data_IF_808452620893
#
_entry.id   IF_808452620893
#
_cell.length_a   1.000
_cell.length_b   1.000
_cell.length_c   1.000
_cell.angle_alpha   90.00
_cell.angle_beta   90.00
_cell.angle_gamma   90.00
#
_symmetry.space_group_name_H-M   'P 1'
#
loop_
_entity.id
_entity.type
_entity.pdbx_description
1 polymer ?
#
# COMPACT_ATOMS: atom_id res chain seq x y z
N UNK A 1 -26.07 -24.90 70.77
CA UNK A 1 -26.09 -24.48 69.30
C UNK A 1 -24.58 -25.80 68.89
N UNK A 2 -25.24 -25.82 67.58
CA UNK A 2 -24.90 -27.42 67.32
C UNK A 2 -23.35 -26.79 66.54
N UNK A 3 -22.04 -27.67 66.78
CA UNK A 3 -20.84 -26.81 65.96
C UNK A 3 -21.28 -27.60 64.19
N UNK A 4 -22.00 -28.44 63.84
CA UNK A 4 -21.85 -28.89 62.74
C UNK A 4 -22.77 -27.90 61.51
N UNK A 5 -23.41 -26.62 61.94
CA UNK A 5 -23.77 -25.90 60.76
C UNK A 5 -22.82 -25.36 60.08
N UNK A 6 -21.92 -24.44 61.29
CA UNK A 6 -20.44 -23.42 60.87
C UNK A 6 -19.77 -24.36 59.90
N UNK A 7 -19.55 -25.75 59.41
CA UNK A 7 -18.49 -26.22 58.33
C UNK A 7 -19.07 -26.36 56.93
N UNK A 8 -20.74 -26.76 57.37
CA UNK A 8 -21.33 -26.82 55.81
C UNK A 8 -21.33 -25.60 55.29
N UNK A 9 -21.12 -24.20 56.13
CA UNK A 9 -21.48 -22.94 54.80
C UNK A 9 -19.90 -22.40 54.29
N UNK A 10 -18.98 -22.75 55.03
CA UNK A 10 -17.45 -22.63 54.76
C UNK A 10 -17.24 -23.01 52.99
N UNK A 11 -17.83 -24.39 52.97
CA UNK A 11 -17.86 -25.05 51.60
C UNK A 11 -18.49 -24.77 50.63
N UNK A 12 -19.95 -24.49 50.56
CA UNK A 12 -20.38 -24.12 49.60
C UNK A 12 -20.19 -22.13 49.41
N UNK A 13 -19.34 -22.03 50.47
CA UNK A 13 -18.81 -20.43 49.51
C UNK A 13 -17.27 -20.37 48.79
N UNK A 14 -16.60 -21.81 49.13
CA UNK A 14 -15.46 -22.01 48.49
C UNK A 14 -15.53 -22.92 46.82
N UNK A 15 -16.95 -23.35 47.07
CA UNK A 15 -16.98 -23.85 45.70
C UNK A 15 -17.47 -22.76 44.71
N UNK A 16 -17.95 -21.86 44.93
CA UNK A 16 -19.10 -21.05 44.23
C UNK A 16 -17.94 -19.59 44.01
N UNK A 17 -16.40 -19.97 44.24
CA UNK A 17 -15.37 -18.54 43.83
C UNK A 17 -14.26 -19.27 42.78
N UNK A 18 -14.71 -20.57 42.56
CA UNK A 18 -14.01 -21.05 41.40
C UNK A 18 -14.43 -21.36 40.57
N UNK A 19 -15.86 -21.09 40.11
CA UNK A 19 -16.56 -21.18 38.71
C UNK A 19 -16.37 -19.77 37.88
N UNK A 20 -15.51 -19.13 38.27
CA UNK A 20 -15.70 -17.56 37.75
C UNK A 20 -14.11 -17.49 37.02
N UNK A 21 -13.11 -18.33 37.25
CA UNK A 21 -12.21 -18.68 36.32
C UNK A 21 -12.36 -19.06 34.90
N UNK A 22 -12.99 -19.75 34.62
CA UNK A 22 -13.11 -20.12 32.83
C UNK A 22 -14.17 -19.06 32.47
N UNK A 23 -13.60 -18.42 32.36
CA UNK A 23 -13.85 -17.09 31.20
C UNK A 23 -12.97 -17.53 30.08
N UNK A 24 -13.65 -18.09 29.20
CA UNK A 24 -13.02 -19.13 27.79
C UNK A 24 -12.48 -17.93 27.31
N UNK A 25 -11.03 -17.23 26.53
CA UNK A 25 -10.29 -16.76 26.25
C UNK A 25 -11.32 -17.54 25.05
N UNK A 26 -12.23 -16.57 24.72
CA UNK A 26 -13.00 -16.45 22.92
C UNK A 26 -11.93 -16.23 22.09
N UNK A 27 -11.89 -17.27 21.04
CA UNK A 27 -10.39 -17.23 20.61
C UNK A 27 -11.01 -16.58 19.00
N UNK A 28 -10.16 -15.08 19.43
CA UNK A 28 -10.17 -14.26 18.21
C UNK A 28 -10.03 -14.43 16.70
N UNK A 29 -10.81 -14.53 15.09
CA UNK A 29 -12.50 -13.36 16.02
C UNK A 29 -13.36 -14.49 15.83
N UNK A 30 -14.92 -13.72 16.87
CA UNK A 30 -15.85 -14.37 16.78
C UNK A 30 -16.98 -13.96 16.42
N UNK A 31 -16.88 -12.30 15.77
CA UNK A 31 -17.51 -12.26 14.38
C UNK A 31 -16.84 -11.38 12.98
N UNK A 32 -17.64 -10.81 12.35
CA UNK A 32 -17.29 -10.66 11.03
C UNK A 32 -16.10 -9.43 11.56
N UNK A 33 -15.04 -9.81 10.85
CA UNK A 33 -14.29 -8.30 11.05
C UNK A 33 -14.01 -7.45 9.23
N UNK A 34 -14.24 -6.26 9.63
CA UNK A 34 -13.90 -4.65 8.85
C UNK A 34 -12.26 -4.48 8.08
N UNK A 35 -12.22 -4.83 6.83
CA UNK A 35 -11.03 -3.82 5.99
C UNK A 35 -11.76 -3.07 5.27
N UNK A 36 -11.03 -1.85 6.13
CA UNK A 36 -11.47 -0.33 5.35
C UNK A 36 -10.30 -0.30 4.34
N UNK A 37 -10.80 -0.23 3.09
CA UNK A 37 -10.12 0.55 1.70
C UNK A 37 -10.15 1.97 2.19
N UNK A 38 -9.20 2.86 1.92
CA UNK A 38 -9.46 3.99 1.66
C UNK A 38 -9.56 4.66 0.22
N UNK A 39 -9.95 3.96 -1.00
CA UNK A 39 -9.98 4.52 -2.51
C UNK A 39 -10.89 3.39 -2.90
N UNK A 40 -11.57 4.08 -4.06
CA UNK A 40 -12.47 3.09 -4.96
C UNK A 40 -12.01 2.13 -5.38
N UNK A 41 -13.05 1.22 -5.52
CA UNK A 41 -12.92 -0.38 -5.48
C UNK A 41 -12.54 -0.82 -6.85
N UNK A 42 -12.11 -1.71 -7.14
CA UNK A 42 -11.59 -2.03 -8.35
C UNK A 42 -10.15 -1.97 -8.70
N UNK A 43 -9.37 -0.74 -7.99
CA UNK A 43 -8.05 -1.01 -7.85
C UNK A 43 -6.96 -1.85 -7.36
N UNK A 44 -5.75 -1.74 -7.47
CA UNK A 44 -4.77 -2.74 -6.65
C UNK A 44 -4.93 -2.48 -4.81
N UNK A 45 -5.40 -1.30 -4.39
CA UNK A 45 -6.21 -1.52 -3.09
C UNK A 45 -6.79 -2.87 -2.87
N UNK A 46 -7.99 -2.36 -3.48
CA UNK A 46 -9.30 -3.15 -3.47
C UNK A 46 -8.97 -5.00 -3.88
N UNK A 47 -7.98 -4.76 -4.74
CA UNK A 47 -7.62 -6.68 -4.94
C UNK A 47 -6.87 -6.80 -3.81
N UNK A 48 -5.36 -6.47 -3.49
CA UNK A 48 -5.07 -6.82 -2.12
C UNK A 48 -5.42 -6.71 -1.00
N UNK A 49 -6.69 -6.05 -0.31
CA UNK A 49 -7.74 -6.08 0.61
C UNK A 49 -8.66 -7.45 0.43
N UNK A 50 -9.17 -7.44 -0.56
CA UNK A 50 -9.68 -9.17 -1.01
C UNK A 50 -8.92 -10.19 -0.87
N UNK A 51 -7.92 -9.99 -1.46
CA UNK A 51 -7.23 -11.28 -1.40
C UNK A 51 -6.52 -11.67 -0.30
N UNK A 52 -6.10 -10.47 1.01
CA UNK A 52 -6.05 -11.02 2.06
C UNK A 52 -7.07 -11.14 3.04
N UNK A 53 -8.54 -10.42 2.30
CA UNK A 53 -8.97 -10.52 3.61
C UNK A 53 -9.76 -12.30 3.59
N UNK A 54 -10.16 -12.22 2.24
CA UNK A 54 -10.56 -13.94 2.03
C UNK A 54 -9.71 -15.00 2.59
N UNK A 55 -8.00 -14.76 2.52
CA UNK A 55 -7.42 -16.27 2.76
C UNK A 55 -7.33 -15.80 4.50
N UNK A 56 -7.49 -14.84 5.50
CA UNK A 56 -7.93 -14.49 6.40
C UNK A 56 -9.18 -15.15 7.56
N UNK A 57 -10.32 -15.07 5.85
CA UNK A 57 -12.04 -15.36 6.22
C UNK A 57 -11.29 -17.10 6.35
N UNK A 58 -10.84 -17.90 5.35
CA UNK A 58 -10.51 -19.26 5.05
C UNK A 58 -9.89 -19.82 6.33
N UNK A 59 -8.89 -19.06 7.16
CA UNK A 59 -7.78 -19.42 8.11
C UNK A 59 -8.33 -18.76 9.36
N UNK A 60 -8.95 -18.45 9.75
CA UNK A 60 -9.75 -17.79 11.11
C UNK A 60 -11.09 -18.03 11.14
N UNK A 61 -11.95 -18.49 10.49
CA UNK A 61 -13.28 -18.81 10.26
C UNK A 61 -14.39 -17.84 10.78
N UNK A 62 -14.11 -16.92 10.33
CA UNK A 62 -14.84 -15.56 10.34
C UNK A 62 -14.66 -14.50 9.34
N UNK A 63 -16.22 -13.80 8.40
CA UNK A 63 -16.03 -13.47 7.35
C UNK A 63 -14.65 -11.33 7.12
N UNK A 64 -13.82 -11.62 6.45
CA UNK A 64 -13.27 -10.54 6.12
C UNK A 64 -13.84 -9.36 5.55
N UNK A 65 -14.46 -8.51 5.83
CA UNK A 65 -15.36 -7.97 4.53
C UNK A 65 -14.43 -6.71 4.30
N UNK A 66 -14.63 -6.60 2.60
CA UNK A 66 -13.68 -5.23 2.60
C UNK A 66 -14.60 -4.19 2.32
N UNK A 67 -14.44 -3.10 2.94
CA UNK A 67 -15.42 -1.94 2.89
C UNK A 67 -14.61 -0.91 2.48
N UNK A 68 -15.09 0.13 1.45
CA UNK A 68 -14.38 0.86 0.82
C UNK A 68 -15.02 2.68 1.05
N UNK A 69 -13.92 3.33 1.46
CA UNK A 69 -14.61 4.67 1.78
C UNK A 69 -13.11 5.37 1.14
N UNK A 70 -13.50 5.73 0.39
CA UNK A 70 -12.67 6.63 -0.67
C UNK A 70 -12.72 8.22 -0.07
N UNK A 71 -12.22 9.13 -0.50
CA UNK A 71 -12.27 10.39 -0.32
C UNK A 71 -10.77 11.01 0.06
N UNK A 72 -10.89 12.73 -0.17
CA UNK A 72 -10.14 13.11 0.47
C UNK A 72 -8.50 12.78 0.29
N UNK A 73 -7.84 11.88 -0.94
CA UNK A 73 -6.18 11.43 -0.73
C UNK A 73 -6.60 9.97 -0.10
N UNK A 74 -7.90 9.45 0.70
CA UNK A 74 -7.81 8.21 1.51
C UNK A 74 -7.62 8.99 3.34
N UNK A 75 -7.97 9.95 3.34
CA UNK A 75 -7.78 10.34 4.62
C UNK A 75 -9.19 10.00 5.13
N UNK A 76 -10.46 9.83 4.49
CA UNK A 76 -11.68 9.92 5.47
C UNK A 76 -11.59 8.47 5.92
N UNK A 77 -11.32 7.17 5.19
CA UNK A 77 -11.04 6.20 5.80
C UNK A 77 -9.94 5.45 6.30
N UNK A 78 -8.79 6.25 6.49
CA UNK A 78 -8.17 6.26 7.08
C UNK A 78 -8.08 7.08 8.82
N UNK A 79 -8.89 7.99 8.78
CA UNK A 79 -9.27 8.43 9.88
C UNK A 79 -10.68 7.92 10.97
N UNK A 80 -11.07 7.15 10.25
CA UNK A 80 -12.91 5.97 10.60
C UNK A 80 -11.71 5.09 10.94
N UNK A 81 -10.86 4.25 10.70
CA UNK A 81 -9.99 3.24 11.38
C UNK A 81 -8.97 3.78 12.99
N UNK A 82 -8.12 5.21 12.12
CA UNK A 82 -7.52 5.43 13.78
C UNK A 82 -8.28 5.92 14.92
N UNK A 83 -9.78 6.37 14.53
CA UNK A 83 -10.64 6.20 15.83
C UNK A 83 -11.55 5.18 16.27
N UNK A 84 -11.41 3.64 15.43
CA UNK A 84 -12.08 3.02 15.80
C UNK A 84 -11.68 2.44 16.99
N UNK A 85 -12.49 1.57 17.10
CA UNK A 85 -12.63 0.66 18.38
C UNK A 85 -10.93 -0.75 18.61
N UNK A 86 -10.03 -0.08 19.31
CA UNK A 86 -8.99 -1.19 19.30
C UNK A 86 -8.93 -2.90 19.40
N UNK A 87 -9.65 -3.11 18.90
CA UNK A 87 -10.56 -4.11 19.08
C UNK A 87 -10.07 -5.36 18.28
N UNK A 88 -9.41 -5.46 16.98
CA UNK A 88 -9.11 -5.84 16.26
C UNK A 88 -10.56 -6.18 14.92
N UNK A 89 -11.71 -5.56 15.23
CA UNK A 89 -12.49 -6.29 14.21
C UNK A 89 -12.33 -4.87 13.21
N UNK A 90 -11.52 -4.05 13.04
CA UNK A 90 -11.64 -2.50 12.07
C UNK A 90 -10.23 -2.67 11.62
N UNK A 91 -10.07 -3.31 10.37
CA UNK A 91 -8.68 -2.94 10.00
C UNK A 91 -8.58 -1.83 8.89
N UNK A 92 -7.77 -1.27 8.60
CA UNK A 92 -7.25 -0.73 7.36
C UNK A 92 -6.28 -1.40 6.92
N UNK A 93 -6.39 -1.36 5.30
CA UNK A 93 -5.68 -1.51 4.31
C UNK A 93 -4.47 -0.23 4.02
N UNK A 94 -3.36 -0.21 4.62
CA UNK A 94 -2.60 0.76 4.30
C UNK A 94 -1.66 0.80 2.94
N UNK A 95 -1.36 1.96 2.40
CA UNK A 95 -0.43 2.01 1.74
C UNK A 95 -0.21 3.26 1.63
N UNK A 96 1.29 3.45 0.62
CA UNK A 96 2.31 4.36 0.38
C UNK A 96 1.76 6.50 0.55
N UNK A 97 0.12 5.93 -0.08
CA UNK A 97 -0.27 7.36 -0.20
C UNK A 97 -0.68 8.07 0.98
N UNK A 98 -1.64 7.45 1.48
CA UNK A 98 -1.93 7.86 2.72
C UNK A 98 -1.24 7.82 4.23
N UNK A 99 -0.64 6.78 4.18
CA UNK A 99 0.31 6.80 5.34
C UNK A 99 1.65 7.41 5.27
N UNK A 100 2.32 7.92 4.24
CA UNK A 100 3.60 8.28 3.94
C UNK A 100 3.55 9.57 3.18
N UNK A 101 3.01 9.39 2.34
CA UNK A 101 3.07 10.78 1.52
C UNK A 101 1.83 11.99 1.78
N UNK A 102 0.76 11.79 1.73
CA UNK A 102 -0.40 12.56 2.17
C UNK A 102 -0.63 13.60 3.80
N UNK A 103 -0.10 12.89 4.53
CA UNK A 103 0.52 14.01 5.84
C UNK A 103 1.13 15.03 5.39
N UNK A 104 2.06 14.60 4.56
CA UNK A 104 2.84 16.38 4.16
C UNK A 104 2.51 16.77 3.13
N UNK A 105 1.46 16.64 2.70
CA UNK A 105 0.76 17.86 1.81
C UNK A 105 -0.94 18.72 1.93
N UNK A 106 -1.55 17.67 3.12
CA UNK A 106 -2.68 18.15 3.71
C UNK A 106 -2.96 18.00 5.38
N UNK A 107 -3.53 18.99 5.32
CA UNK A 107 -3.76 18.41 7.04
C UNK A 107 -5.03 16.76 7.47
N UNK A 108 -4.17 16.37 8.02
CA UNK A 108 -5.12 14.86 8.67
C UNK A 108 -5.35 14.73 10.02
N UNK A 109 -6.26 14.14 10.13
CA UNK A 109 -6.85 13.54 11.63
C UNK A 109 -6.36 12.31 12.06
N UNK A 110 -5.28 11.80 11.64
CA UNK A 110 -4.63 11.20 12.20
C UNK A 110 -2.82 11.13 12.15
N UNK A 111 -2.35 10.09 12.74
CA UNK A 111 -1.10 10.54 12.64
C UNK A 111 -0.61 8.96 12.34
N UNK A 112 -0.06 8.55 11.07
CA UNK A 112 0.32 7.24 10.35
C UNK A 112 1.45 6.61 11.74
N UNK A 113 1.85 6.99 12.40
CA UNK A 113 3.19 6.58 13.16
C UNK A 113 2.82 6.45 14.55
N UNK A 114 1.90 6.99 15.11
CA UNK A 114 1.00 6.61 16.50
C UNK A 114 -0.27 6.15 16.44
N UNK A 115 -1.17 6.14 15.59
CA UNK A 115 -1.93 5.64 15.89
C UNK A 115 -2.40 4.68 15.30
N UNK A 116 -1.39 4.03 14.52
CA UNK A 116 -1.79 2.52 13.88
C UNK A 116 -0.55 1.45 13.93
N UNK A 117 -0.98 -0.07 14.61
CA UNK A 117 0.39 -0.90 14.07
C UNK A 117 -0.06 -1.81 13.05
N UNK A 118 0.87 -2.09 12.47
CA UNK A 118 1.43 -2.65 11.20
C UNK A 118 0.91 -4.16 11.60
N UNK A 119 0.21 -4.96 11.11
CA UNK A 119 0.29 -6.07 10.93
C UNK A 119 1.45 -7.04 10.10
N UNK A 120 1.43 -6.93 8.79
CA UNK A 120 1.80 -7.34 7.71
C UNK A 120 1.78 -6.17 6.74
N UNK A 121 3.15 -5.72 6.25
CA UNK A 121 3.34 -5.64 4.74
C UNK A 121 2.86 -6.66 3.73
N UNK A 122 1.91 -6.51 2.87
CA UNK A 122 1.40 -7.46 1.85
C UNK A 122 2.58 -7.83 0.67
N UNK A 123 2.50 -6.45 0.14
CA UNK A 123 3.27 -6.68 -1.49
C UNK A 123 3.83 -5.07 -1.83
N UNK A 124 4.44 -4.97 -2.67
CA UNK A 124 5.12 -4.07 -2.90
C UNK A 124 5.11 -3.92 -5.00
N UNK A 125 4.87 -2.70 -5.35
CA UNK A 125 4.33 -2.96 -6.57
C UNK A 125 5.39 -1.53 -7.30
N UNK A 126 6.31 -1.90 -8.75
CA UNK A 126 6.71 -0.64 -9.05
C UNK A 126 6.37 0.00 -10.38
N UNK A 127 6.70 1.13 -10.73
CA UNK A 127 6.40 1.81 -11.65
C UNK A 127 7.35 1.10 -13.14
N UNK A 128 6.32 1.43 -14.53
CA UNK A 128 7.02 1.49 -15.41
C UNK A 128 7.28 3.00 -15.96
N UNK A 129 8.20 3.40 -16.66
CA UNK A 129 8.37 4.29 -17.31
C UNK A 129 8.12 4.17 -19.38
N UNK A 130 7.18 4.31 -19.54
CA UNK A 130 6.73 4.15 -21.04
C UNK A 130 6.44 5.63 -21.77
N UNK A 131 6.82 5.62 -23.04
CA UNK A 131 6.34 6.92 -23.38
C UNK A 131 5.73 6.61 -24.54
N UNK A 132 4.49 7.46 -25.30
CA UNK A 132 3.81 7.44 -26.61
C UNK A 132 4.97 7.31 -27.89
N UNK A 133 4.90 6.65 -28.59
CA UNK A 133 5.31 5.89 -29.68
C UNK A 133 6.20 7.08 -31.04
N UNK A 134 5.24 8.12 -31.08
CA UNK A 134 5.25 8.99 -31.69
C UNK A 134 6.52 10.28 -31.17
N UNK A 135 6.87 9.91 -30.05
CA UNK A 135 8.25 10.50 -29.58
C UNK A 135 9.13 9.70 -30.17
N UNK A 136 10.17 10.57 -30.79
CA UNK A 136 11.57 10.16 -31.39
C UNK A 136 12.61 9.88 -30.43
N UNK A 137 11.97 8.70 -29.05
CA UNK A 137 13.13 8.12 -28.60
C UNK A 137 12.72 6.59 -27.97
N UNK A 138 13.81 5.43 -27.67
CA UNK A 138 13.81 4.46 -27.40
C UNK A 138 14.67 3.90 -26.29
N UNK A 139 15.15 5.28 -25.17
CA UNK A 139 16.23 5.05 -23.89
C UNK A 139 15.85 5.96 -23.61
N UNK A 140 16.09 5.34 -21.97
CA UNK A 140 15.91 6.59 -21.17
C UNK A 140 17.33 7.93 -21.05
N UNK A 141 18.12 7.39 -21.47
CA UNK A 141 19.10 8.70 -21.94
C UNK A 141 18.88 9.43 -23.24
N UNK A 142 18.38 8.57 -24.16
CA UNK A 142 17.42 10.07 -25.22
C UNK A 142 16.23 10.56 -24.36
N UNK A 143 15.19 10.04 -23.81
CA UNK A 143 14.74 10.66 -23.05
C UNK A 143 14.75 12.04 -22.14
N UNK A 144 16.49 11.67 -21.65
CA UNK A 144 16.58 12.53 -20.32
C UNK A 144 17.93 14.15 -21.41
N UNK A 145 17.85 13.47 -22.74
CA UNK A 145 18.74 14.17 -24.02
C UNK A 145 17.78 15.22 -24.09
N UNK A 146 16.32 14.64 -24.51
CA UNK A 146 14.98 15.61 -25.36
C UNK A 146 14.69 16.60 -24.70
N UNK A 147 14.41 15.91 -23.08
CA UNK A 147 13.71 16.78 -21.93
C UNK A 147 14.49 17.51 -21.27
N UNK A 148 16.30 17.50 -21.50
CA UNK A 148 17.40 18.76 -21.32
C UNK A 148 16.93 19.85 -22.75
N UNK A 149 16.98 19.37 -23.80
CA UNK A 149 16.80 19.99 -24.95
C UNK A 149 15.57 21.20 -24.78
N UNK A 150 14.67 20.21 -24.45
CA UNK A 150 13.23 21.34 -24.06
C UNK A 150 12.55 21.31 -23.03
N UNK A 151 13.43 22.05 -22.01
CA UNK A 151 12.74 22.15 -20.71
C UNK A 151 11.58 22.59 -20.67
N UNK A 152 10.32 21.89 -20.38
CA UNK A 152 9.01 22.31 -20.11
C UNK A 152 8.04 22.35 -21.30
N UNK A 153 8.55 21.55 -21.86
CA UNK A 153 7.44 21.23 -23.17
C UNK A 153 7.45 19.31 -23.66
N UNK A 154 8.02 18.74 -22.89
CA UNK A 154 7.74 17.48 -22.58
C UNK A 154 6.69 17.05 -21.23
N UNK A 155 5.28 16.93 -21.91
CA UNK A 155 4.12 16.54 -20.69
C UNK A 155 3.96 14.76 -20.11
N UNK A 156 4.14 14.53 -18.94
CA UNK A 156 3.62 13.65 -18.34
C UNK A 156 2.14 12.94 -17.56
N UNK A 157 1.89 12.43 -17.82
CA UNK A 157 0.68 11.96 -17.80
C UNK A 157 0.09 11.52 -16.36
N UNK A 158 0.11 11.71 -14.80
CA UNK A 158 -0.54 11.61 -13.61
C UNK A 158 -2.17 11.32 -13.21
N UNK A 159 -2.50 10.51 -12.28
CA UNK A 159 -3.59 10.06 -12.13
C UNK A 159 -4.22 10.95 -11.41
N UNK A 160 -3.37 11.63 -10.37
CA UNK A 160 -3.79 12.27 -9.43
C UNK A 160 -2.49 13.63 -9.32
N UNK A 161 -2.51 15.02 -8.55
CA UNK A 161 -1.99 15.20 -7.90
C UNK A 161 -1.72 14.77 -6.36
N UNK A 162 -0.12 14.63 -6.34
CA UNK A 162 0.50 13.88 -5.20
C UNK A 162 0.18 12.43 -4.41
N UNK A 163 0.07 11.56 -6.13
CA UNK A 163 0.01 10.50 -5.90
C UNK A 163 1.45 9.87 -6.26
N UNK A 164 1.96 8.20 -6.72
CA UNK A 164 2.67 8.13 -6.80
C UNK A 164 3.19 8.19 -8.53
N UNK A 165 1.92 8.68 -9.07
CA UNK A 165 1.85 8.49 -10.92
C UNK A 165 2.41 10.20 -10.88
N UNK A 166 2.57 11.00 -9.80
CA UNK A 166 2.92 12.42 -10.07
C UNK A 166 4.22 12.17 -9.64
N UNK A 167 4.58 11.70 -7.93
CA UNK A 167 5.88 12.35 -7.32
C UNK A 167 6.94 11.42 -7.53
N UNK A 168 7.03 10.09 -8.43
CA UNK A 168 8.22 9.46 -9.31
C UNK A 168 8.81 10.17 -10.46
N UNK A 169 7.44 10.66 -11.00
CA UNK A 169 8.59 11.41 -12.59
C UNK A 169 9.39 12.75 -11.77
N UNK A 170 8.54 13.13 -11.07
CA UNK A 170 9.47 14.31 -10.27
C UNK A 170 10.69 14.16 -9.55
N UNK A 171 10.73 12.98 -9.01
CA UNK A 171 11.78 11.68 -8.58
C UNK A 171 12.98 11.89 -9.94
N UNK A 172 12.29 11.71 -10.79
CA UNK A 172 12.93 11.65 -12.14
C UNK A 172 13.66 12.78 -12.55
N UNK A 173 12.72 13.93 -12.57
CA UNK A 173 13.05 15.14 -12.83
C UNK A 173 14.21 15.28 -12.31
N UNK A 174 14.27 15.50 -10.81
CA UNK A 174 15.00 15.64 -9.84
C UNK A 174 16.26 15.22 -10.13
N UNK A 175 16.37 13.67 -10.33
CA UNK A 175 17.74 13.01 -10.56
C UNK A 175 18.48 13.48 -11.58
N UNK A 176 17.65 13.64 -12.72
CA UNK A 176 18.18 13.36 -14.07
C UNK A 176 18.46 15.42 -14.21
N UNK A 177 18.29 16.24 -13.68
CA UNK A 177 17.77 17.86 -14.23
C UNK A 177 16.92 18.28 -15.23
N UNK A 178 15.97 17.43 -15.35
CA UNK A 178 15.33 17.46 -16.40
C UNK A 178 13.79 18.12 -15.80
N UNK A 179 12.85 18.79 -16.90
CA UNK A 179 11.88 18.90 -16.43
C UNK A 179 10.94 18.94 -17.14
N UNK A 180 10.34 17.53 -16.97
CA UNK A 180 8.84 16.99 -17.64
C UNK A 180 7.33 17.75 -16.96
N UNK A 181 6.48 17.74 -17.40
CA UNK A 181 5.49 18.92 -16.95
C UNK A 181 4.16 17.67 -16.67
N UNK A 182 3.51 17.69 -15.45
CA UNK A 182 2.51 17.13 -15.47
C UNK A 182 1.23 17.59 -15.99
N UNK A 183 0.30 16.56 -16.43
CA UNK A 183 -0.45 16.84 -16.54
C UNK A 183 -1.55 15.38 -15.55
N UNK A 184 -2.67 15.94 -15.00
CA UNK A 184 -3.51 15.45 -13.91
C UNK A 184 -4.49 15.00 -14.55
N UNK A 185 -4.63 13.92 -14.24
CA UNK A 185 -5.68 12.96 -14.38
C UNK A 185 -6.98 12.45 -13.11
N UNK A 186 -8.17 11.89 -13.03
CA UNK A 186 -8.96 11.49 -12.28
C UNK A 186 -8.60 9.95 -11.99
N UNK A 187 -7.52 9.78 -12.10
CA UNK A 187 -7.42 8.35 -11.72
C UNK A 187 -5.91 7.31 -12.61
N UNK A 188 -5.52 6.92 -12.53
CA UNK A 188 -4.82 5.71 -13.46
C UNK A 188 -5.56 5.57 -14.74
N UNK A 189 -6.56 4.97 -14.58
CA UNK A 189 -7.13 4.43 -15.92
C UNK A 189 -7.13 6.09 -16.92
N UNK A 190 -7.79 7.06 -16.62
CA UNK A 190 -7.50 8.44 -17.43
C UNK A 190 -6.12 8.39 -18.25
N UNK A 191 -5.58 8.39 -17.08
CA UNK A 191 -3.78 9.00 -17.28
C UNK A 191 -3.04 8.17 -18.40
N UNK A 192 -3.82 6.60 -18.45
CA UNK A 192 -3.40 5.98 -19.09
C UNK A 192 -3.70 6.12 -20.70
N UNK A 193 -5.26 7.08 -20.68
CA UNK A 193 -5.64 7.10 -22.45
C UNK A 193 -4.68 8.30 -22.23
N UNK A 194 -4.88 9.54 -21.64
CA UNK A 194 -3.84 10.76 -22.04
C UNK A 194 -3.23 10.43 -22.76
N UNK A 195 -1.70 9.41 -22.48
CA UNK A 195 -0.23 8.73 -22.71
C UNK A 195 -0.79 8.55 -24.19
N UNK A 196 -1.77 7.37 -24.25
CA UNK A 196 -2.37 6.63 -25.44
C UNK A 196 -2.68 7.34 -26.64
N UNK A 197 -3.58 8.52 -26.23
CA UNK A 197 -4.05 9.38 -26.97
C UNK A 197 -2.82 10.66 -27.63
N UNK A 198 -1.67 10.65 -27.29
CA UNK A 198 -0.70 11.42 -27.33
C UNK A 198 -0.49 12.85 -26.72
N UNK A 199 -1.86 13.12 -26.10
CA UNK A 199 -2.09 14.21 -25.29
C UNK A 199 -0.77 14.74 -24.08
N UNK A 200 -0.37 13.17 -24.15
CA UNK A 200 0.87 13.38 -22.91
C UNK A 200 1.98 12.51 -23.69
N UNK A 201 3.16 12.73 -23.69
CA UNK A 201 4.38 11.90 -24.14
C UNK A 201 4.92 10.68 -23.27
N UNK A 202 4.45 10.80 -21.91
CA UNK A 202 5.53 10.01 -20.91
C UNK A 202 4.53 9.49 -19.45
N UNK A 203 4.39 8.65 -19.44
CA UNK A 203 3.81 7.72 -18.30
C UNK A 203 5.10 6.76 -17.61
N UNK A 204 4.59 7.05 -15.77
CA UNK A 204 5.36 6.56 -15.20
C UNK A 204 4.07 5.77 -14.37
N UNK A 205 3.90 4.88 -14.73
CA UNK A 205 2.39 4.20 -13.62
C UNK A 205 2.58 2.45 -13.63
N UNK A 206 1.52 1.75 -12.75
CA UNK A 206 1.78 0.46 -12.78
C UNK A 206 2.23 -0.38 -13.67
N UNK A 207 2.89 -1.17 -13.51
CA UNK A 207 3.52 -2.47 -14.84
C UNK A 207 2.57 -2.75 -15.10
N UNK A 208 1.10 -3.56 -14.47
CA UNK A 208 -0.18 -3.70 -14.68
C UNK A 208 -1.00 -2.67 -16.13
N UNK A 209 -1.09 -1.40 -15.32
CA UNK A 209 -1.84 -0.04 -16.18
C UNK A 209 -0.99 -0.15 -17.33
N UNK A 210 0.25 -0.46 -17.74
CA UNK A 210 1.05 0.17 -19.07
C UNK A 210 1.48 -1.13 -19.97
N UNK A 211 2.23 -2.05 -19.03
CA UNK A 211 2.65 -3.27 -19.88
C UNK A 211 1.59 -3.74 -21.02
N UNK A 212 0.23 -4.22 -21.22
CA UNK A 212 -0.79 -4.75 -21.57
C UNK A 212 0.02 -3.82 -23.16
N UNK A 213 -0.23 -2.07 -23.34
CA UNK A 213 -0.04 -1.61 -24.18
C UNK A 213 1.23 -1.11 -24.88
N UNK A 214 1.96 -1.96 -24.09
CA UNK A 214 3.79 -2.12 -24.22
C UNK A 214 3.70 -2.97 -25.10
N UNK A 215 2.92 -4.26 -24.46
CA UNK A 215 2.96 -5.61 -25.52
C UNK A 215 2.31 -5.15 -26.57
N UNK A 216 1.21 -4.69 -27.09
CA UNK A 216 0.39 -3.84 -28.17
C UNK A 216 0.77 -3.28 -29.22
N UNK A 217 2.13 -2.27 -28.98
CA UNK A 217 2.91 -1.59 -29.59
C UNK A 217 2.68 -0.58 -29.47
N UNK A 218 1.48 0.29 -28.66
CA UNK A 218 0.85 1.17 -28.44
C UNK A 218 1.56 2.59 -27.55
N UNK A 219 2.57 1.76 -26.99
CA UNK A 219 3.48 3.02 -26.13
C UNK A 219 5.08 1.81 -26.12
N UNK A 220 6.12 2.16 -25.91
CA UNK A 220 7.38 1.96 -25.68
C UNK A 220 7.92 2.14 -24.36
N UNK A 221 8.17 1.17 -23.60
CA UNK A 221 8.56 0.78 -22.42
C UNK A 221 10.55 1.40 -22.53
N UNK A 222 10.65 2.11 -21.27
CA UNK A 222 11.94 2.61 -21.34
C UNK A 222 12.69 2.37 -20.38
N UNK A 223 12.18 2.15 -19.17
CA UNK A 223 12.71 1.55 -17.57
C UNK A 223 11.32 0.82 -16.32
N UNK A 224 11.77 0.01 -15.71
CA UNK A 224 11.61 -0.07 -14.38
C UNK A 224 12.11 0.58 -12.97
N UNK A 225 11.00 0.79 -12.08
CA UNK A 225 11.47 1.74 -11.11
C UNK A 225 12.22 1.00 -10.25
N UNK A 226 11.67 -0.20 -10.15
CA UNK A 226 12.25 -1.23 -9.37
C UNK A 226 13.74 -1.83 -8.94
N UNK A 227 14.19 -1.81 -8.05
CA UNK A 227 15.81 -2.17 -7.70
C UNK A 227 16.55 -3.22 -9.23
N UNK A 228 15.50 -4.12 -9.22
CA UNK A 228 15.64 -5.25 -9.78
C UNK A 228 14.74 -5.56 -10.84
N UNK A 229 15.07 -5.64 -12.14
CA UNK A 229 14.19 -6.13 -13.22
C UNK A 229 12.70 -7.23 -12.68
N UNK A 230 11.63 -6.53 -13.40
CA UNK A 230 10.54 -7.33 -13.09
C UNK A 230 9.87 -8.94 -13.88
N UNK A 231 9.73 -9.44 -12.91
CA UNK A 231 9.44 -10.87 -13.70
C UNK A 231 8.14 -10.76 -14.89
N UNK A 232 7.69 -9.88 -14.74
CA UNK A 232 6.74 -9.48 -15.82
C UNK A 232 6.81 -8.28 -17.23
N UNK A 233 8.36 -8.05 -16.86
CA UNK A 233 8.50 -7.51 -17.74
C UNK A 233 10.24 -7.47 -18.11
N UNK A 234 10.75 -8.77 -17.85
CA UNK A 234 12.40 -8.98 -17.95
C UNK A 234 13.08 -8.66 -18.72
N UNK A 235 12.31 -8.19 -19.94
CA UNK A 235 13.07 -7.46 -20.82
C UNK A 235 13.14 -5.74 -20.90
N UNK A 236 12.79 -4.74 -19.91
CA UNK A 236 12.59 -3.92 -19.44
C UNK A 236 13.61 -3.51 -18.40
N UNK A 237 14.97 -2.46 -18.82
CA UNK A 237 15.90 -2.90 -17.73
C UNK A 237 14.98 -1.87 -16.52
N UNK A 238 16.41 -1.53 -15.20
CA UNK A 238 15.10 -0.74 -14.30
C UNK A 238 16.25 0.60 -14.65
N UNK A 239 15.54 1.55 -14.14
CA UNK A 239 16.41 2.81 -13.88
C UNK A 239 18.03 2.92 -12.99
N UNK A 240 18.16 2.04 -12.54
CA UNK A 240 19.40 1.79 -11.60
C UNK A 240 20.33 1.53 -12.29
N UNK A 241 20.09 0.38 -13.14
CA UNK A 241 20.53 -0.02 -14.36
C UNK A 241 21.63 0.61 -15.19
N UNK A 242 20.89 2.04 -15.65
CA UNK A 242 20.55 2.88 -16.91
C UNK A 242 21.45 3.81 -15.95
N UNK A 243 21.81 4.12 -14.55
CA UNK A 243 22.52 4.89 -13.69
C UNK A 243 21.55 6.34 -13.41
N UNK A 244 20.51 6.01 -13.37
CA UNK A 244 19.33 7.06 -12.59
C UNK A 244 18.96 6.35 -11.73
N UNK A 245 19.84 6.95 -10.14
CA UNK A 245 19.26 6.34 -8.84
C UNK A 245 18.26 7.52 -8.09
N UNK A 246 17.60 7.03 -7.00
CA UNK A 246 17.04 7.66 -6.01
C UNK A 246 15.68 7.62 -6.86
N UNK A 247 15.18 7.07 -7.89
CA UNK A 247 13.87 7.38 -8.35
C UNK A 247 13.24 5.62 -7.52
N UNK A 248 14.06 5.04 -7.26
CA UNK A 248 13.20 3.43 -6.47
C UNK A 248 12.02 3.84 -5.29
N UNK A 249 11.05 4.13 -5.91
CA UNK A 249 9.68 4.32 -5.15
C UNK A 249 8.69 3.44 -5.50
N UNK A 250 9.06 2.32 -4.79
CA UNK A 250 7.70 1.21 -4.39
C UNK A 250 6.11 2.07 -4.04
N UNK A 251 5.08 1.60 -4.47
CA UNK A 251 3.90 1.62 -3.89
C UNK A 251 4.07 0.36 -3.18
N UNK A 252 3.51 0.71 -1.94
CA UNK A 252 3.36 -0.70 -1.08
C UNK A 252 1.87 -0.78 -0.40
N UNK A 253 1.64 -1.66 0.32
CA UNK A 253 0.36 -2.31 0.85
C UNK A 253 0.50 -2.56 2.01
N UNK A 254 -0.30 -2.84 3.02
CA UNK A 254 -0.18 -3.36 4.24
C UNK A 254 -1.56 -3.29 4.95
N UNK A 255 -1.94 -4.35 5.71
CA UNK A 255 -2.62 -4.12 6.60
C UNK A 255 -2.09 -3.75 7.94
N UNK A 256 -2.77 -2.71 8.32
CA UNK A 256 -2.86 -2.21 9.95
C UNK A 256 -3.66 -2.41 11.04
N UNK A 257 -3.27 -2.07 11.94
CA UNK A 257 -4.86 -1.70 13.22
C UNK A 257 -5.06 -0.83 13.91
N UNK A 258 -5.90 -0.47 14.63
CA UNK A 258 -5.69 0.75 15.73
C UNK A 258 -4.61 0.56 16.42
N UNK A 259 -3.42 1.30 16.88
CA UNK A 259 -2.54 1.09 17.71
C UNK A 259 -2.37 0.63 19.35
N UNK A 260 -3.34 0.76 19.61
CA UNK A 260 -4.01 0.15 20.90
C UNK A 260 -4.28 -1.29 21.01
N UNK A 261 -4.36 -1.55 19.78
CA UNK A 261 -5.35 -3.43 19.42
C UNK A 261 -4.40 -4.35 20.10
N UNK A 262 -5.16 -5.17 21.27
CA UNK A 262 -4.33 -6.30 21.85
C UNK A 262 -3.12 -6.78 21.19
N UNK A 263 -1.96 -7.09 21.84
CA UNK A 263 -0.61 -7.89 21.21
C UNK A 263 -1.41 -9.63 20.46
N UNK A 264 -2.18 -9.66 21.50
CA UNK A 264 -2.79 -11.59 21.31
C UNK A 264 -3.21 -11.68 20.04
N UNK A 265 -3.97 -10.41 19.73
CA UNK A 265 -4.77 -10.05 18.32
C UNK A 265 -3.88 -9.72 17.24
N UNK A 266 -2.93 -8.89 17.45
CA UNK A 266 -1.96 -8.22 16.46
C UNK A 266 -1.12 -9.43 16.36
N UNK A 267 -0.56 -10.60 16.79
CA UNK A 267 -0.01 -11.75 16.83
C UNK A 267 -0.78 -12.44 15.89
N UNK A 268 -1.79 -13.44 16.23
CA UNK A 268 -2.92 -13.71 15.50
C UNK A 268 -2.48 -13.59 13.94
N UNK A 269 -3.18 -11.85 13.48
CA UNK A 269 -3.29 -11.83 12.70
C UNK A 269 -2.31 -11.02 11.51
N UNK A 270 -1.28 -11.08 12.75
CA UNK A 270 0.30 -10.90 11.76
C UNK A 270 0.78 -12.54 11.27
N UNK A 271 0.39 -13.94 12.29
CA UNK A 271 0.83 -15.10 11.50
C UNK A 271 0.29 -15.65 10.51
N UNK A 272 -0.99 -14.99 10.39
CA UNK A 272 -1.98 -15.46 9.33
C UNK A 272 -1.65 -14.90 8.20
N UNK A 273 -0.72 -13.47 8.03
CA UNK A 273 -0.82 -12.62 6.88
C UNK A 273 0.66 -13.16 6.22
N UNK A 274 2.00 -13.30 7.09
CA UNK A 274 2.90 -13.89 7.27
C UNK A 274 3.04 -15.11 6.53
N UNK A 275 2.15 -15.99 7.06
CA UNK A 275 2.32 -17.71 6.22
C UNK A 275 1.84 -17.67 4.76
N UNK A 276 0.88 -16.70 4.75
CA UNK A 276 0.00 -16.43 3.49
C UNK A 276 0.90 -15.95 2.31
N UNK A 277 2.11 -14.80 2.37
CA UNK A 277 2.85 -14.15 2.18
C UNK A 277 4.15 -15.29 1.19
N UNK A 278 3.86 -16.71 1.93
CA UNK A 278 5.07 -17.35 1.59
C UNK A 278 4.27 -18.53 0.48
N UNK A 279 2.88 -18.73 0.66
CA UNK A 279 2.51 -19.85 -0.30
C UNK A 279 2.35 -19.71 -1.49
N UNK A 280 3.31 -20.37 -2.53
CA UNK A 280 2.59 -20.18 -3.95
C UNK A 280 1.74 -20.21 -4.69
N UNK A 281 0.84 -20.18 -4.25
CA UNK A 281 -0.83 -19.94 -4.71
C UNK A 281 -1.22 -18.48 -4.56
N UNK A 282 -1.03 -18.22 -3.70
CA UNK A 282 -0.90 -16.01 -2.89
C UNK A 282 0.37 -16.02 -4.04
N UNK A 283 1.47 -16.19 -4.25
CA UNK A 283 2.68 -15.67 -4.74
C UNK A 283 1.85 -15.54 -6.06
N UNK A 284 1.79 -16.17 -6.83
CA UNK A 284 1.18 -16.50 -8.51
C UNK A 284 0.20 -15.56 -8.57
N UNK A 285 -0.96 -15.68 -7.85
CA UNK A 285 -1.95 -14.24 -7.63
C UNK A 285 -1.36 -13.16 -7.37
N UNK A 286 -0.43 -12.67 -6.96
CA UNK A 286 -0.07 -11.51 -6.73
C UNK A 286 0.81 -11.18 -7.84
N UNK A 287 1.96 -11.77 -8.14
CA UNK A 287 2.98 -11.92 -9.45
C UNK A 287 1.91 -11.18 -10.66
N UNK A 288 0.93 -12.21 -10.73
CA UNK A 288 -0.21 -11.85 -12.21
C UNK A 288 -0.35 -10.04 -12.12
N UNK A 289 -1.08 -9.68 -11.00
CA UNK A 289 -0.69 -7.97 -10.33
C UNK A 289 0.39 -7.01 -10.83
N UNK A 290 1.64 -7.81 -11.11
CA UNK A 290 2.58 -7.02 -11.15
C UNK A 290 2.90 -6.74 -9.65
N UNK A 291 2.44 -7.65 -8.73
CA UNK A 291 2.67 -7.15 -7.12
C UNK A 291 3.92 -8.16 -6.62
N UNK A 292 4.58 -7.83 -5.83
CA UNK A 292 5.81 -8.42 -5.21
C UNK A 292 5.24 -8.96 -3.45
N UNK A 293 4.79 -9.99 -3.52
CA UNK A 293 4.46 -10.75 -2.50
C UNK A 293 5.57 -10.18 -1.23
N UNK A 294 5.24 -9.81 -0.32
CA UNK A 294 5.97 -9.49 1.17
C UNK A 294 5.37 -9.33 2.43
N UNK A 295 6.56 -10.09 3.37
CA UNK A 295 6.18 -9.63 5.06
C UNK A 295 7.10 -8.84 5.76
N UNK A 296 6.55 -8.09 6.76
CA UNK A 296 7.26 -7.82 7.31
C UNK A 296 6.64 -8.08 9.19
N UNK A 297 7.76 -8.41 10.30
CA UNK A 297 6.88 -8.10 11.43
C UNK A 297 6.29 -6.65 11.60
N UNK A 298 5.41 -6.90 12.98
CA UNK A 298 4.78 -5.52 13.82
C UNK A 298 6.00 -4.67 13.25
N UNK A 299 7.10 -5.00 14.30
CA UNK A 299 8.12 -4.01 14.32
C UNK A 299 9.13 -3.57 13.62
N UNK A 300 9.56 -4.40 12.32
CA UNK A 300 10.07 -4.04 11.26
C UNK A 300 9.52 -3.24 10.23
N UNK A 301 8.20 -3.28 10.55
CA UNK A 301 6.93 -2.39 9.48
C UNK A 301 6.85 -0.55 10.33
N UNK A 302 6.83 -0.96 11.57
CA UNK A 302 7.10 0.32 12.12
C UNK A 302 7.97 1.03 11.76
N UNK A 303 9.57 0.45 11.78
CA UNK A 303 10.44 0.45 11.16
C UNK A 303 10.38 1.53 10.08
N UNK A 304 9.95 0.19 8.86
CA UNK A 304 9.70 0.93 7.50
C UNK A 304 8.81 1.94 7.18
N UNK A 305 7.60 2.21 8.13
CA UNK A 305 6.92 3.01 8.00
C UNK A 305 7.29 4.51 8.00
N UNK A 306 8.31 4.21 9.32
CA UNK A 306 9.14 5.90 10.15
C UNK A 306 10.14 6.41 8.93
N UNK A 307 10.63 5.25 8.10
CA UNK A 307 11.88 5.32 7.02
C UNK A 307 11.21 5.80 5.55
N UNK A 308 9.57 5.39 5.17
CA UNK A 308 8.95 5.64 4.19
C UNK A 308 8.29 7.35 4.28
N UNK A 309 7.86 7.66 5.41
CA UNK A 309 7.11 8.83 5.92
C UNK A 309 8.35 9.82 5.74
N UNK A 310 9.26 9.44 6.37
CA UNK A 310 10.56 10.83 6.43
C UNK A 310 11.38 10.85 5.16
N UNK A 311 10.89 9.76 3.88
CA UNK A 311 11.38 9.76 2.64
C UNK A 311 10.32 10.60 1.81
N UNK A 312 9.26 10.29 2.10
CA UNK A 312 8.11 11.08 1.59
C UNK A 312 8.25 12.79 1.80
N UNK A 313 8.58 13.03 2.89
CA UNK A 313 8.45 14.39 3.87
C UNK A 313 9.55 15.06 3.00
N UNK A 314 10.31 14.66 2.82
CA UNK A 314 11.88 15.79 2.44
C UNK A 314 11.61 15.54 0.66
N UNK A 315 10.64 14.63 0.01
CA UNK A 315 10.54 14.70 -1.53
C UNK A 315 9.21 16.11 -1.50
N UNK A 316 8.32 15.60 -0.53
CA UNK A 316 7.24 16.69 -0.52
C UNK A 316 7.76 18.29 -0.66
N UNK A 317 8.55 18.55 0.47
CA UNK A 317 8.88 19.54 0.97
C UNK A 317 9.78 20.12 -0.50
N UNK A 318 10.63 19.46 -0.94
CA UNK A 318 11.74 19.68 -2.23
C UNK A 318 10.98 20.13 -3.55
N UNK A 319 9.61 19.35 -3.64
CA UNK A 319 8.83 20.07 -4.86
C UNK A 319 7.60 20.79 -4.52
N UNK A 320 7.25 21.58 -3.18
CA UNK A 320 6.51 22.45 -2.60
C UNK A 320 7.48 23.93 -2.52
N UNK A 321 9.17 23.92 -2.82
CA UNK A 321 9.49 24.53 -2.92
C UNK A 321 10.24 24.68 -3.92
N UNK A 322 9.93 24.32 -4.91
CA UNK A 322 9.71 24.59 -6.29
C UNK A 322 8.71 25.49 -7.34
#
# INVERSE_FOLDING_TARGET
MNPMQSTAACFIALGLTLTIASAMAQTYPVKPVRIIVPTSPGGGNDFVARAAGQRLGDRLGQQFIVDSRPGAGGSIGTTLVAKAAPDGYTLLLGFVGQLAMYPHVESVEYDPQRDFVGLSLLASSYHVMAVHPSLPVRSVKELIALAKARPGELYYSSGNIWTPTHLVPELFNAATGTRLVPIHYKGSGPSVIGVLTGETQVIMSSVTAVMPHVRSKRLVALAVTSPARTPIAPEVPTLVELGVKGVEAPSWYAIVAPAATPRPIVNTLHGELAAMSTQPDYQALFRKQALEPTSRTPEDFAVFLRGEYDKWGKIVKSIKGQ
#
